data_IF_674292879466
#
_entry.id   IF_674292879466
#
_cell.length_a   1.000
_cell.length_b   1.000
_cell.length_c   1.000
_cell.angle_alpha   90.00
_cell.angle_beta   90.00
_cell.angle_gamma   90.00
#
_symmetry.space_group_name_H-M   'P 1'
#
loop_
_entity.id
_entity.type
_entity.pdbx_description
1 polymer ?
#
# COMPACT_ATOMS: atom_id res chain seq x y z
N UNK A 1 -23.27 -29.04 -2.89
CA UNK A 1 -23.43 -27.37 -2.68
C UNK A 1 -24.43 -27.25 -3.46
N UNK A 2 -25.57 -26.33 -2.10
CA UNK A 2 -26.96 -26.00 -2.78
C UNK A 2 -26.26 -24.28 -3.64
N UNK A 3 -26.84 -24.00 -4.25
CA UNK A 3 -26.71 -22.68 -5.12
C UNK A 3 -27.05 -21.49 -3.69
N UNK A 4 -27.43 -21.92 -2.49
CA UNK A 4 -27.61 -21.00 -1.19
C UNK A 4 -26.31 -20.59 -1.11
N UNK A 5 -25.51 -22.44 -0.80
CA UNK A 5 -24.47 -21.75 -0.24
C UNK A 5 -23.55 -21.38 -0.93
N UNK A 6 -22.89 -21.17 -2.03
CA UNK A 6 -22.48 -20.52 -2.88
C UNK A 6 -22.48 -18.77 -3.14
N UNK A 7 -23.38 -18.41 -2.33
CA UNK A 7 -23.35 -17.16 -2.46
C UNK A 7 -23.47 -16.59 -0.23
N UNK A 8 -22.83 -17.84 0.19
CA UNK A 8 -23.36 -17.34 2.02
C UNK A 8 -21.84 -17.15 1.40
N UNK A 9 -21.71 -15.67 2.19
CA UNK A 9 -19.89 -14.67 2.78
C UNK A 9 -19.67 -15.01 3.97
N UNK A 10 -18.00 -16.02 3.95
CA UNK A 10 -17.91 -16.08 4.88
C UNK A 10 -18.17 -17.65 5.31
N UNK A 11 -16.93 -18.34 6.66
CA UNK A 11 -17.31 -19.85 6.28
C UNK A 11 -18.44 -19.77 8.51
N UNK A 12 -18.92 -20.93 8.27
CA UNK A 12 -19.15 -20.79 9.89
C UNK A 12 -18.41 -21.74 11.02
N UNK A 13 -18.05 -21.34 11.50
CA UNK A 13 -17.30 -21.86 12.46
C UNK A 13 -18.09 -22.26 14.14
N UNK A 14 -18.02 -23.29 14.27
CA UNK A 14 -18.56 -23.74 15.91
C UNK A 14 -18.07 -22.50 16.79
N UNK A 15 -18.93 -22.38 18.10
CA UNK A 15 -18.28 -20.82 19.06
C UNK A 15 -18.25 -19.71 18.63
N UNK A 16 -18.74 -19.41 17.35
CA UNK A 16 -19.39 -17.81 16.55
C UNK A 16 -20.61 -17.74 16.19
N UNK A 17 -21.15 -16.75 16.83
CA UNK A 17 -22.49 -16.47 16.39
C UNK A 17 -22.42 -15.25 14.67
N UNK A 18 -21.71 -15.26 14.45
CA UNK A 18 -21.43 -14.67 13.20
C UNK A 18 -20.28 -15.47 12.18
N UNK A 19 -20.61 -15.25 11.11
CA UNK A 19 -19.72 -15.66 9.97
C UNK A 19 -18.55 -15.23 10.09
N UNK A 20 -17.63 -15.88 9.93
CA UNK A 20 -15.96 -15.44 10.33
C UNK A 20 -15.16 -16.20 8.56
N UNK A 21 -14.07 -15.39 8.80
CA UNK A 21 -12.79 -15.29 8.13
C UNK A 21 -11.97 -15.67 8.39
N UNK A 22 -10.50 -16.31 8.41
CA UNK A 22 -9.31 -16.32 8.59
C UNK A 22 -8.59 -15.00 8.29
N UNK A 23 -8.39 -14.54 9.83
CA UNK A 23 -7.34 -13.22 9.32
C UNK A 23 -6.24 -13.51 9.01
N UNK A 24 -5.47 -14.49 9.22
CA UNK A 24 -4.12 -15.04 8.97
C UNK A 24 -4.32 -14.99 7.38
N UNK A 25 -5.43 -15.74 6.70
CA UNK A 25 -5.56 -15.83 5.09
C UNK A 25 -5.59 -14.60 4.61
N UNK A 26 -6.16 -14.06 4.95
CA UNK A 26 -6.59 -12.41 4.38
C UNK A 26 -5.17 -11.61 4.91
N UNK A 27 -4.16 -12.17 6.16
CA UNK A 27 -2.98 -10.58 5.99
C UNK A 27 -2.41 -11.39 4.96
N UNK A 28 -2.22 -12.95 4.96
CA UNK A 28 -1.11 -13.52 4.10
C UNK A 28 -1.07 -12.94 2.52
N UNK A 29 -2.93 -13.03 1.87
CA UNK A 29 -3.30 -12.68 1.09
C UNK A 29 -3.08 -11.08 0.58
N UNK A 30 -2.78 -10.05 1.58
CA UNK A 30 -3.16 -8.99 1.83
C UNK A 30 -1.01 -8.81 1.18
N UNK A 31 -0.35 -9.43 2.27
CA UNK A 31 1.41 -9.24 1.96
C UNK A 31 1.78 -9.75 0.99
N UNK A 32 1.02 -11.23 -0.15
CA UNK A 32 1.08 -11.69 -1.34
C UNK A 32 1.31 -10.41 -2.59
N UNK A 33 0.02 -9.42 -1.98
CA UNK A 33 -0.39 -8.33 -3.31
C UNK A 33 0.53 -7.20 -3.04
N UNK A 34 0.54 -7.17 -1.97
CA UNK A 34 1.46 -6.32 -1.75
C UNK A 34 3.15 -6.96 -2.19
N UNK A 35 3.78 -7.73 -1.84
CA UNK A 35 5.28 -7.84 -2.55
C UNK A 35 4.86 -7.74 -4.34
N UNK A 36 3.82 -8.58 -5.00
CA UNK A 36 4.11 -8.14 -6.19
C UNK A 36 3.50 -6.89 -6.56
N UNK A 37 2.45 -6.20 -6.30
CA UNK A 37 2.48 -4.81 -6.23
C UNK A 37 3.59 -4.39 -6.09
N UNK A 38 4.67 -3.99 -5.20
CA UNK A 38 5.59 -3.22 -5.00
C UNK A 38 6.83 -4.05 -6.42
N UNK A 39 6.58 -5.15 -6.51
CA UNK A 39 7.32 -5.50 -7.74
C UNK A 39 6.74 -4.66 -8.98
N UNK A 40 5.91 -5.02 -9.31
CA UNK A 40 5.06 -4.07 -10.21
C UNK A 40 5.93 -2.78 -10.41
N UNK A 41 5.61 -1.87 -9.09
CA UNK A 41 5.57 -0.54 -9.40
C UNK A 41 7.07 -0.27 -9.95
N UNK A 42 7.70 -1.04 -8.69
CA UNK A 42 9.64 -0.86 -8.99
C UNK A 42 10.16 -1.17 -10.50
N UNK A 43 9.52 -2.33 -11.29
CA UNK A 43 9.80 -2.58 -12.27
C UNK A 43 9.14 -1.53 -13.34
N UNK A 44 7.87 -0.53 -13.22
CA UNK A 44 7.56 0.17 -13.94
C UNK A 44 8.17 1.66 -14.11
N UNK A 45 8.36 1.88 -12.97
CA UNK A 45 9.46 2.94 -12.48
C UNK A 45 10.81 2.81 -13.12
N UNK A 46 11.64 1.92 -12.98
CA UNK A 46 13.11 1.38 -13.43
C UNK A 46 13.20 1.04 -14.90
N UNK A 47 12.37 0.12 -15.72
CA UNK A 47 12.33 -0.23 -16.88
C UNK A 47 11.48 1.16 -17.84
N UNK A 48 10.72 2.04 -17.26
CA UNK A 48 9.51 2.13 -18.33
C UNK A 48 8.60 1.39 -18.69
N UNK A 49 8.76 0.82 -18.38
CA UNK A 49 7.66 -0.23 -19.12
C UNK A 49 6.51 -0.52 -18.21
N UNK A 50 5.28 -0.31 -18.93
CA UNK A 50 3.77 -1.03 -17.86
C UNK A 50 3.19 -1.42 -17.61
N UNK A 51 3.51 -3.03 -18.38
CA UNK A 51 3.13 -4.04 -19.10
C UNK A 51 2.63 -4.80 -17.70
N UNK A 52 3.82 -5.08 -16.90
CA UNK A 52 3.62 -5.94 -15.65
C UNK A 52 2.45 -5.26 -14.80
N UNK A 53 2.63 -3.75 -14.81
CA UNK A 53 1.33 -2.97 -13.76
C UNK A 53 0.26 -3.32 -14.43
N UNK A 54 0.21 -3.42 -15.95
CA UNK A 54 -1.93 -4.14 -16.47
C UNK A 54 -1.97 -5.05 -16.39
N UNK A 55 -1.43 -6.17 -15.85
CA UNK A 55 -1.48 -7.01 -15.50
C UNK A 55 -1.72 -7.38 -14.48
N UNK A 56 -0.69 -6.60 -13.20
CA UNK A 56 -1.11 -7.02 -11.81
C UNK A 56 -2.39 -5.75 -11.48
N UNK A 57 -2.59 -5.11 -12.23
CA UNK A 57 -3.66 -3.86 -11.54
C UNK A 57 -5.14 -4.90 -12.29
N UNK A 58 -4.92 -5.25 -13.14
CA UNK A 58 -6.17 -6.48 -13.54
C UNK A 58 -6.39 -7.42 -12.60
N UNK A 59 -5.33 -8.73 -12.30
CA UNK A 59 -5.24 -9.22 -11.43
C UNK A 59 -5.73 -8.91 -10.25
N UNK A 60 -5.38 -7.74 -9.40
CA UNK A 60 -5.85 -6.89 -8.31
C UNK A 60 -7.22 -6.99 -8.35
N UNK A 61 -7.78 -6.10 -9.63
CA UNK A 61 -9.02 -5.57 -9.05
C UNK A 61 -10.18 -7.08 -9.47
N UNK A 62 -9.88 -7.51 -10.21
CA UNK A 62 -10.29 -9.10 -10.35
C UNK A 62 -10.60 -10.06 -8.87
N UNK A 63 -9.41 -10.24 -8.39
CA UNK A 63 -9.09 -10.94 -7.11
C UNK A 63 -9.84 -9.98 -5.94
N UNK A 64 -9.99 -8.55 -6.13
CA UNK A 64 -10.81 -7.90 -4.98
C UNK A 64 -12.08 -7.91 -5.33
N UNK A 65 -12.82 -8.03 -6.60
CA UNK A 65 -14.15 -8.40 -7.23
C UNK A 65 -14.75 -10.05 -6.83
N UNK A 66 -13.50 -11.03 -6.49
CA UNK A 66 -14.18 -12.21 -6.32
C UNK A 66 -13.97 -12.06 -4.42
N UNK A 67 -13.23 -11.43 -4.11
CA UNK A 67 -13.44 -11.53 -2.17
C UNK A 67 -14.50 -10.45 -2.11
N UNK A 68 -15.01 -9.54 -2.78
CA UNK A 68 -16.48 -9.00 -2.51
C UNK A 68 -17.20 -9.92 -2.81
N UNK A 69 -17.68 -10.64 -3.45
CA UNK A 69 -18.79 -11.78 -3.94
C UNK A 69 -18.57 -13.36 -2.94
N UNK A 70 -17.03 -13.90 -3.15
CA UNK A 70 -17.27 -14.72 -2.12
C UNK A 70 -15.29 -14.92 -1.97
N UNK A 71 -15.10 -14.64 -0.61
CA UNK A 71 -13.66 -14.65 -0.32
C UNK A 71 -13.20 -16.20 -0.37
N UNK A 72 -13.76 -17.06 -0.41
CA UNK A 72 -12.75 -18.80 -0.26
C UNK A 72 -12.63 -18.63 -1.75
N UNK A 73 -13.48 -18.25 -2.35
CA UNK A 73 -12.44 -17.98 -4.35
C UNK A 73 -11.22 -17.38 -4.48
N UNK A 74 -10.81 -16.24 -3.95
CA UNK A 74 -9.70 -15.18 -4.39
C UNK A 74 -8.65 -15.96 -4.26
N UNK A 75 -8.09 -16.01 -5.33
CA UNK A 75 -7.13 -16.36 -5.94
C UNK A 75 -5.56 -16.02 -4.89
N UNK A 76 -5.53 -14.76 -4.48
CA UNK A 76 -4.68 -14.21 -3.34
C UNK A 76 -4.89 -15.10 -1.85
N UNK A 77 -6.29 -14.99 -1.60
CA UNK A 77 -7.16 -15.59 -0.19
C UNK A 77 -6.55 -17.60 -0.43
N UNK A 78 -6.75 -17.97 -1.18
CA UNK A 78 -6.25 -19.43 -1.58
C UNK A 78 -4.51 -19.33 -1.43
N UNK A 79 -3.73 -18.69 -1.87
CA UNK A 79 -2.72 -18.81 -1.81
C UNK A 79 -1.64 -18.53 -0.54
N UNK A 80 -3.08 -17.57 0.84
CA UNK A 80 -2.70 -17.26 1.15
C UNK A 80 -2.73 -18.15 2.35
N UNK A 81 -4.14 -19.13 1.99
CA UNK A 81 -4.30 -20.06 2.63
C UNK A 81 -3.47 -21.61 2.72
N UNK A 82 -3.00 -21.77 1.63
CA UNK A 82 -1.71 -22.36 1.45
C UNK A 82 -0.91 -22.69 2.53
N UNK A 83 -0.43 -20.75 2.56
CA UNK A 83 1.00 -20.23 3.52
C UNK A 83 0.71 -20.85 4.64
N UNK A 84 -0.53 -20.93 5.30
CA UNK A 84 -0.85 -20.72 6.75
C UNK A 84 -1.41 -21.43 7.33
N UNK A 85 -1.78 -22.56 6.52
CA UNK A 85 -2.67 -24.00 6.86
C UNK A 85 -2.37 -24.30 7.67
N UNK A 86 -0.96 -24.16 8.70
CA UNK A 86 -0.65 -25.15 9.81
C UNK A 86 -0.38 -24.17 10.80
N UNK A 87 -1.08 -23.37 10.89
CA UNK A 87 -0.93 -21.75 11.98
C UNK A 87 -2.65 -22.24 12.85
N UNK A 88 -2.59 -21.55 13.80
CA UNK A 88 -3.86 -21.63 14.60
C UNK A 88 -4.73 -20.49 13.88
N UNK A 89 -5.67 -20.91 13.36
CA UNK A 89 -6.30 -19.68 12.52
C UNK A 89 -7.16 -18.77 13.66
N UNK A 90 -6.80 -17.35 13.58
CA UNK A 90 -7.65 -16.35 14.04
C UNK A 90 -8.59 -15.87 13.03
N UNK A 91 -10.08 -15.44 14.11
CA UNK A 91 -11.55 -15.49 12.99
C UNK A 91 -12.15 -13.91 13.38
N UNK A 92 -12.25 -13.50 12.28
CA UNK A 92 -12.40 -12.05 12.31
C UNK A 92 -13.73 -12.00 11.75
N UNK A 93 -15.02 -11.32 12.06
CA UNK A 93 -16.18 -10.98 11.53
C UNK A 93 -16.50 -10.86 9.56
N UNK A 94 -17.23 -11.70 8.87
CA UNK A 94 -17.15 -11.86 7.34
C UNK A 94 -17.19 -10.50 7.01
N UNK A 95 -18.81 -9.83 7.81
CA UNK A 95 -19.05 -8.41 7.00
C UNK A 95 -18.36 -6.88 7.32
N UNK A 96 -17.04 -7.26 7.98
CA UNK A 96 -16.60 -6.17 8.26
C UNK A 96 -15.31 -5.94 6.65
N UNK A 97 -15.11 -6.91 7.20
CA UNK A 97 -13.95 -7.01 6.19
C UNK A 97 -14.71 -7.29 4.29
N UNK A 98 -15.95 -7.81 4.15
CA UNK A 98 -16.62 -7.42 3.07
C UNK A 98 -16.36 -5.80 2.84
N UNK A 99 -17.04 -5.11 4.01
CA UNK A 99 -16.93 -3.71 3.49
C UNK A 99 -15.18 -2.87 3.31
N UNK A 100 -14.22 -3.23 4.21
CA UNK A 100 -13.15 -3.20 3.53
C UNK A 100 -12.68 -3.44 2.38
N UNK A 101 -12.73 -4.79 1.51
CA UNK A 101 -12.33 -5.18 0.13
C UNK A 101 -13.54 -4.40 -0.66
N UNK A 102 -14.00 -4.03 -0.09
CA UNK A 102 -15.65 -3.17 -0.96
C UNK A 102 -14.63 -1.53 -1.36
N UNK A 103 -14.34 -1.01 -0.28
CA UNK A 103 -13.49 0.39 -0.20
C UNK A 103 -12.26 0.41 -1.44
N UNK A 104 -11.40 -0.57 -0.99
CA UNK A 104 -10.23 -1.43 -2.14
C UNK A 104 -10.65 -1.55 -3.16
N UNK A 105 -12.02 -2.20 -3.89
CA UNK A 105 -12.74 -2.05 -5.14
C UNK A 105 -13.22 -1.26 -5.30
N UNK A 106 -13.80 -0.14 -4.82
CA UNK A 106 -13.60 1.34 -5.34
C UNK A 106 -13.10 1.73 -5.62
N UNK A 107 -11.85 1.94 -5.02
CA UNK A 107 -10.25 2.84 -5.60
C UNK A 107 -9.69 1.73 -6.52
N UNK A 108 -9.79 0.38 -6.52
CA UNK A 108 -9.22 -0.47 -7.47
C UNK A 108 -9.97 -0.40 -8.90
N UNK A 109 -11.44 -0.26 -9.06
CA UNK A 109 -12.03 0.05 -10.20
C UNK A 109 -11.86 1.27 -11.82
N UNK A 110 -11.36 2.64 -11.07
CA UNK A 110 -11.35 3.71 -11.57
C UNK A 110 -9.49 3.30 -12.08
N UNK A 111 -8.51 2.60 -11.23
CA UNK A 111 -7.73 2.73 -11.18
C UNK A 111 -7.22 1.65 -12.60
N UNK A 112 -8.35 0.43 -12.64
CA UNK A 112 -8.31 -0.17 -13.64
C UNK A 112 -8.59 0.19 -15.20
N UNK A 113 -9.41 0.89 -15.16
CA UNK A 113 -10.10 1.51 -16.37
C UNK A 113 -9.08 2.73 -16.69
N UNK A 114 -8.20 3.59 -16.28
CA UNK A 114 -7.53 4.48 -16.18
C UNK A 114 -6.06 4.41 -16.36
N UNK A 115 -5.09 2.68 -16.08
CA UNK A 115 -4.18 2.50 -16.20
C UNK A 115 -3.90 1.08 -17.30
N UNK A 116 -5.52 0.26 -16.79
CA UNK A 116 -5.07 -0.99 -17.91
C UNK A 116 -6.14 -0.59 -19.38
N UNK A 117 -7.38 -0.52 -19.29
CA UNK A 117 -7.99 0.45 -20.71
C UNK A 117 -7.28 1.62 -21.39
N UNK A 118 -7.69 2.46 -20.32
CA UNK A 118 -6.87 3.71 -20.98
C UNK A 118 -5.55 4.07 -20.73
N UNK A 119 -4.39 3.67 -21.20
CA UNK A 119 -3.23 3.83 -20.68
C UNK A 119 -2.70 5.10 -20.39
N UNK A 120 -2.70 5.78 -19.39
CA UNK A 120 -2.20 7.44 -19.19
C UNK A 120 -1.73 7.13 -17.59
N UNK A 121 -0.76 7.09 -18.11
CA UNK A 121 0.30 6.89 -16.45
C UNK A 121 0.37 8.56 -16.12
N UNK A 122 -0.19 8.62 -14.68
CA UNK A 122 0.18 9.90 -14.25
C UNK A 122 0.74 10.01 -12.83
N UNK A 123 1.61 11.18 -12.29
CA UNK A 123 1.90 10.90 -11.07
C UNK A 123 0.78 10.49 -9.81
N UNK A 124 -0.09 11.58 -10.05
CA UNK A 124 -1.56 11.19 -9.38
C UNK A 124 -1.76 9.43 -8.93
N UNK A 125 -1.97 9.21 -10.09
CA UNK A 125 -2.25 7.89 -10.17
C UNK A 125 -1.44 6.38 -9.08
N UNK A 126 -0.33 7.46 -9.59
CA UNK A 126 1.01 6.72 -9.08
C UNK A 126 1.39 6.35 -7.69
N UNK A 127 0.67 7.91 -7.25
CA UNK A 127 0.69 7.74 -5.30
C UNK A 127 -0.87 7.27 -5.15
N UNK A 128 -1.60 7.30 -5.69
CA UNK A 128 -2.63 6.56 -5.57
C UNK A 128 -2.14 5.11 -4.87
N UNK A 129 -1.46 4.81 -6.10
CA UNK A 129 -1.39 2.99 -6.15
C UNK A 129 -0.33 2.99 -5.11
N UNK A 130 0.64 3.81 -4.53
CA UNK A 130 1.76 4.11 -3.45
C UNK A 130 1.03 3.85 -1.86
N UNK A 131 -0.22 4.82 -2.36
CA UNK A 131 -1.30 4.71 -0.67
C UNK A 131 -1.94 3.32 -0.72
N UNK A 132 -2.36 2.94 -2.09
CA UNK A 132 -2.77 1.03 -1.93
C UNK A 132 -2.10 0.42 -1.20
N UNK A 133 -0.97 0.32 -1.44
CA UNK A 133 0.01 -0.35 -0.99
C UNK A 133 0.62 -0.34 0.29
N UNK A 134 0.43 1.13 0.55
CA UNK A 134 0.71 0.82 1.70
C UNK A 134 -0.26 0.57 2.99
N UNK A 135 -1.24 0.60 2.61
CA UNK A 135 -2.53 0.01 3.19
C UNK A 135 -2.61 -1.40 3.05
N UNK A 136 -1.95 -1.87 2.26
CA UNK A 136 -1.95 -3.85 2.13
C UNK A 136 -0.90 -3.88 3.09
N UNK A 137 0.64 -3.59 3.22
CA UNK A 137 1.59 -3.80 4.16
C UNK A 137 0.74 -3.13 5.72
N UNK A 138 0.44 -2.22 5.87
CA UNK A 138 -0.40 -2.25 7.21
C UNK A 138 -1.57 -3.56 7.79
N UNK A 139 -2.00 -3.81 6.42
CA UNK A 139 -3.18 -4.72 6.61
C UNK A 139 -1.65 -5.92 7.55
N UNK A 140 -1.34 -6.08 6.31
CA UNK A 140 -0.11 -7.30 6.61
C UNK A 140 0.89 -7.93 7.57
N UNK A 141 1.65 -6.85 7.33
CA UNK A 141 2.90 -6.91 8.72
C UNK A 141 1.91 -6.34 10.15
N UNK A 142 1.24 -5.40 10.11
CA UNK A 142 1.07 -4.49 11.43
C UNK A 142 -0.46 -4.90 12.02
N UNK A 143 -1.23 -5.53 10.85
CA UNK A 143 -2.98 -6.12 11.51
C UNK A 143 -3.62 -5.00 11.41
N UNK A 144 -3.36 -3.83 10.99
CA UNK A 144 -4.22 -2.41 10.95
C UNK A 144 -4.59 -2.52 9.85
N UNK A 145 -6.58 -3.10 9.66
CA UNK A 145 -7.13 -2.76 8.76
C UNK A 145 -7.87 -1.47 8.81
N UNK A 146 -7.38 -0.16 8.59
CA UNK A 146 -7.90 0.94 8.23
C UNK A 146 -9.48 0.56 7.91
N UNK A 147 -10.01 -0.07 6.86
CA UNK A 147 -11.47 -0.45 6.38
C UNK A 147 -12.43 -0.83 7.74
N UNK A 148 -11.56 -1.74 8.19
CA UNK A 148 -12.16 -2.46 9.59
C UNK A 148 -12.57 -1.22 10.57
N UNK A 149 -11.61 -0.31 10.90
CA UNK A 149 -11.77 0.77 11.44
C UNK A 149 -12.61 1.68 11.56
N UNK A 150 -12.60 2.14 10.28
CA UNK A 150 -13.80 2.94 9.31
C UNK A 150 -15.18 2.35 9.67
N UNK A 151 -15.69 0.55 9.22
CA UNK A 151 -16.56 0.62 9.37
C UNK A 151 -17.14 0.45 11.17
N UNK A 152 -16.33 -0.06 12.06
CA UNK A 152 -16.80 -0.02 13.06
C UNK A 152 -16.92 1.13 13.62
N UNK A 153 -16.55 2.89 13.04
CA UNK A 153 -16.89 3.95 13.53
C UNK A 153 -17.85 4.62 12.54
N UNK A 154 -18.61 4.15 11.52
CA UNK A 154 -19.60 4.13 10.97
C UNK A 154 -21.13 3.65 11.12
N UNK A 155 -20.86 1.93 10.93
CA UNK A 155 -21.71 1.29 11.34
C UNK A 155 -22.43 0.93 12.61
N UNK A 156 -23.83 0.76 12.47
CA UNK A 156 -24.28 0.63 13.62
C UNK A 156 -24.01 -0.84 14.26
N UNK A 157 -23.83 -1.27 13.40
CA UNK A 157 -23.66 -2.62 13.99
C UNK A 157 -21.93 -2.65 13.88
N UNK A 158 -21.66 -2.80 15.31
CA UNK A 158 -19.92 -2.94 15.67
C UNK A 158 -19.18 -4.17 15.19
N UNK A 159 -18.00 -3.96 14.83
CA UNK A 159 -17.24 -5.09 14.52
C UNK A 159 -16.76 -6.05 15.43
N UNK A 160 -17.15 -7.40 15.23
CA UNK A 160 -17.64 -8.37 15.61
C UNK A 160 -15.95 -9.18 15.90
N UNK A 161 -15.73 -10.03 16.54
CA UNK A 161 -14.54 -10.60 16.60
C UNK A 161 -13.42 -10.37 15.87
N UNK A 162 -12.82 -9.18 16.94
CA UNK A 162 -11.17 -8.72 15.88
C UNK A 162 -10.04 -9.14 16.60
N UNK A 163 -9.49 -10.25 16.42
CA UNK A 163 -8.50 -11.14 16.96
C UNK A 163 -7.25 -9.91 17.53
N UNK A 164 -7.22 -9.92 18.50
CA UNK A 164 -5.85 -9.29 19.26
C UNK A 164 -6.83 -7.77 19.73
N UNK A 165 -8.06 -7.58 19.76
CA UNK A 165 -8.92 -6.89 19.74
C UNK A 165 -8.93 -5.34 19.09
N UNK A 166 -7.94 -5.52 17.40
CA UNK A 166 -7.49 -4.36 16.91
C UNK A 166 -8.31 -3.16 16.13
N UNK A 167 -9.54 -4.01 16.32
CA UNK A 167 -10.49 -2.66 15.78
C UNK A 167 -11.24 -2.02 16.98
N UNK A 168 -11.15 -2.49 17.91
CA UNK A 168 -12.00 -2.16 19.22
C UNK A 168 -10.75 -0.94 19.88
N UNK A 169 -11.47 -0.03 20.79
CA UNK A 169 -10.63 1.16 20.69
C UNK A 169 -10.05 0.70 22.39
N UNK A 170 -8.99 0.17 22.81
CA UNK A 170 -8.76 -0.28 24.53
C UNK A 170 -7.65 0.84 24.83
N UNK A 171 -7.78 0.91 26.19
CA UNK A 171 -6.95 1.47 27.04
C UNK A 171 -5.60 0.83 27.10
N UNK A 172 -4.26 1.68 26.75
CA UNK A 172 -3.15 0.63 26.48
C UNK A 172 -2.96 0.36 28.24
N UNK A 173 -1.69 -0.86 28.17
CA UNK A 173 -1.69 -2.02 29.25
C UNK A 173 -0.02 -1.25 29.38
N UNK A 174 0.26 -1.13 30.10
CA UNK A 174 1.39 -0.84 31.10
C UNK A 174 2.76 -1.28 30.54
N UNK A 175 2.70 -2.33 30.03
CA UNK A 175 3.56 -3.25 28.99
C UNK A 175 3.29 -2.24 27.98
N UNK A 176 2.56 -2.33 26.92
CA UNK A 176 2.40 -0.85 25.96
C UNK A 176 2.86 0.19 25.75
N UNK A 177 3.59 0.89 27.06
CA UNK A 177 3.27 2.17 27.33
C UNK A 177 4.90 1.96 27.43
N UNK A 178 5.54 3.13 26.69
CA UNK A 178 7.01 3.26 26.54
C UNK A 178 7.49 4.36 27.99
N UNK A 179 8.89 3.97 28.86
CA UNK A 179 9.27 4.64 29.66
C UNK A 179 10.20 5.68 29.01
N UNK A 180 10.49 6.66 29.71
CA UNK A 180 11.08 7.74 29.08
C UNK A 180 12.12 7.54 28.18
N UNK A 181 13.08 6.72 28.43
CA UNK A 181 14.68 6.23 27.89
C UNK A 181 14.21 5.24 26.65
N UNK A 182 13.04 4.52 26.83
CA UNK A 182 13.15 3.64 25.45
C UNK A 182 11.97 4.78 24.66
N UNK A 183 11.18 6.06 24.52
CA UNK A 183 11.01 7.27 24.12
C UNK A 183 11.90 7.50 23.52
N UNK A 184 13.16 8.06 24.14
CA UNK A 184 14.27 8.80 23.51
C UNK A 184 15.10 7.58 22.79
N UNK A 185 15.19 6.60 22.47
CA UNK A 185 15.78 5.43 22.01
C UNK A 185 15.10 5.67 20.57
N UNK A 186 13.63 4.74 20.70
CA UNK A 186 12.66 5.12 19.70
C UNK A 186 12.40 6.64 18.69
N UNK A 187 12.79 7.92 19.18
CA UNK A 187 12.16 8.91 18.56
C UNK A 187 14.06 8.98 17.96
N UNK A 188 15.50 8.53 18.25
CA UNK A 188 16.34 8.92 17.71
C UNK A 188 16.58 7.88 16.90
N UNK A 189 16.01 6.75 16.82
CA UNK A 189 16.33 5.79 15.58
C UNK A 189 15.36 6.14 14.85
N UNK A 190 14.24 6.56 14.86
CA UNK A 190 13.34 7.20 13.74
C UNK A 190 13.98 8.34 12.72
N UNK A 191 14.49 9.25 13.40
CA UNK A 191 14.95 10.31 12.92
C UNK A 191 16.33 10.13 12.22
N UNK A 192 17.44 9.09 13.27
CA UNK A 192 18.77 8.38 12.34
C UNK A 192 18.11 7.83 11.20
N UNK A 193 16.54 7.10 10.93
CA UNK A 193 16.65 6.70 9.89
C UNK A 193 16.05 7.47 8.61
N UNK A 194 14.92 8.57 8.88
CA UNK A 194 14.46 9.59 8.56
C UNK A 194 15.92 10.58 7.81
N UNK A 195 16.79 11.02 8.55
CA UNK A 195 18.00 11.56 8.32
C UNK A 195 18.76 10.87 7.08
N UNK A 196 18.87 9.25 7.31
CA UNK A 196 19.32 8.79 6.65
C UNK A 196 19.14 8.35 5.09
N UNK A 197 17.70 7.93 4.97
CA UNK A 197 16.82 8.12 3.87
C UNK A 197 16.80 9.12 2.85
N UNK A 198 16.39 10.60 4.36
CA UNK A 198 16.95 12.34 3.19
C UNK A 198 18.31 12.26 2.61
N UNK A 199 19.41 11.56 3.46
CA UNK A 199 21.00 11.66 2.92
C UNK A 199 21.13 11.44 1.94
N UNK A 200 20.49 9.83 1.53
CA UNK A 200 20.27 8.85 0.28
C UNK A 200 19.44 9.63 -0.73
N UNK A 201 18.81 10.42 -0.32
CA UNK A 201 17.62 10.97 -1.82
C UNK A 201 18.32 12.51 -2.09
N UNK A 202 18.87 13.00 -1.27
CA UNK A 202 19.99 14.45 -1.70
C UNK A 202 21.22 14.57 -2.24
N UNK A 203 21.85 13.65 -1.31
CA UNK A 203 23.59 13.77 -1.61
C UNK A 203 24.48 12.66 -2.13
N UNK A 204 23.63 11.27 -3.03
CA UNK A 204 24.18 10.64 -3.94
C UNK A 204 23.75 11.29 -5.03
N UNK A 205 24.62 11.00 -5.88
CA UNK A 205 24.56 11.30 -7.22
C UNK A 205 23.43 10.57 -8.43
N UNK A 206 22.40 11.35 -8.71
CA UNK A 206 21.19 11.42 -9.20
C UNK A 206 21.13 10.46 -10.55
N UNK A 207 21.19 9.05 -10.15
CA UNK A 207 21.79 8.25 -11.64
C UNK A 207 19.98 7.57 -12.33
N UNK A 208 19.01 8.57 -11.90
CA UNK A 208 17.45 8.17 -12.38
C UNK A 208 16.52 9.34 -12.02
N UNK A 209 15.79 9.64 -13.53
CA UNK A 209 14.83 10.74 -14.11
C UNK A 209 13.99 11.09 -12.82
N UNK A 210 13.55 10.25 -12.24
CA UNK A 210 13.06 10.34 -11.07
C UNK A 210 13.38 10.80 -9.58
N UNK A 211 14.79 10.26 -9.51
CA UNK A 211 15.36 11.25 -8.19
C UNK A 211 15.98 12.60 -8.45
N UNK A 212 16.03 12.85 -9.70
CA UNK A 212 16.05 13.71 -10.19
C UNK A 212 14.79 15.38 -9.75
N UNK A 213 13.85 14.55 -10.29
CA UNK A 213 12.52 15.45 -10.65
C UNK A 213 12.09 15.78 -8.75
N UNK A 214 12.27 14.61 -8.07
CA UNK A 214 12.09 14.41 -6.85
C UNK A 214 12.95 15.73 -5.93
N UNK A 215 14.36 15.60 -6.18
CA UNK A 215 15.67 16.54 -5.91
C UNK A 215 15.14 18.02 -5.89
N UNK A 216 14.89 18.18 -7.46
CA UNK A 216 14.33 19.40 -7.97
C UNK A 216 13.04 20.01 -7.10
N UNK A 217 12.37 19.37 -7.13
CA UNK A 217 10.97 18.88 -6.01
C UNK A 217 11.23 19.11 -5.05
N UNK A 218 11.92 19.22 -3.95
CA UNK A 218 12.29 18.99 -2.44
C UNK A 218 13.23 19.91 -2.28
N UNK A 219 14.06 20.92 -3.19
CA UNK A 219 14.86 22.35 -3.30
C UNK A 219 14.16 23.23 -2.61
N UNK A 220 15.01 24.24 -1.93
CA UNK A 220 14.88 25.25 -1.11
C UNK A 220 14.46 26.35 -2.77
N UNK A 221 13.50 27.25 -2.44
CA UNK A 221 13.63 28.06 -3.68
C UNK A 221 14.87 28.97 -3.86
N UNK A 222 15.53 28.84 -3.04
CA UNK A 222 17.08 29.71 -3.24
C UNK A 222 18.03 28.69 -3.88
N UNK A 223 17.65 27.62 -3.82
CA UNK A 223 19.08 26.43 -4.19
C UNK A 223 18.33 26.08 -5.84
N UNK A 224 16.97 26.19 -6.24
CA UNK A 224 16.75 26.16 -7.36
C UNK A 224 16.71 27.13 -8.30
N UNK A 225 16.77 28.52 -7.66
CA UNK A 225 17.33 29.54 -8.52
C UNK A 225 19.14 30.05 -8.54
N UNK A 226 20.26 29.10 -7.94
CA UNK A 226 21.01 28.83 -7.91
C UNK A 226 21.42 27.95 -9.28
N UNK A 227 20.67 26.92 -9.51
CA UNK A 227 20.70 25.85 -10.32
C UNK A 227 20.38 26.54 -11.49
N UNK A 228 19.00 27.05 -11.47
CA UNK A 228 19.33 27.85 -12.60
C UNK A 228 19.94 28.87 -13.22
N UNK A 229 20.88 30.13 -12.44
CA UNK A 229 21.59 30.78 -12.53
C UNK A 229 22.95 30.08 -13.36
N UNK A 230 23.68 29.17 -12.41
CA UNK A 230 25.11 27.98 -13.15
C UNK A 230 24.31 26.98 -14.52
N UNK A 231 23.13 26.91 -15.20
CA UNK A 231 22.77 26.48 -15.92
C UNK A 231 22.53 27.60 -16.86
N UNK A 232 21.85 28.77 -16.78
CA UNK A 232 22.26 29.91 -17.68
C UNK A 232 23.94 30.01 -18.12
N UNK A 233 24.05 29.92 -16.93
CA UNK A 233 25.62 30.32 -17.17
C UNK A 233 26.58 29.43 -18.15
N UNK A 234 26.08 28.55 -18.48
CA UNK A 234 26.84 27.56 -19.40
C UNK A 234 25.82 27.23 -20.69
N UNK A 235 24.62 28.00 -20.73
CA UNK A 235 24.00 28.17 -22.07
C UNK A 235 25.01 29.13 -22.47
N UNK A 236 25.27 30.15 -21.54
CA UNK A 236 25.98 31.46 -22.31
C UNK A 236 27.51 31.40 -22.42
N UNK A 237 28.31 30.17 -21.57
CA UNK A 237 29.51 29.80 -22.40
C UNK A 237 29.70 28.89 -23.11
N UNK A 238 27.97 28.42 -24.04
CA UNK A 238 28.02 27.26 -24.79
C UNK A 238 28.28 28.73 -25.98
N UNK A 239 27.17 29.39 -25.95
CA UNK A 239 26.83 30.19 -26.55
C UNK A 239 27.67 31.45 -27.52
N UNK A 240 29.03 32.01 -26.42
CA UNK A 240 30.30 32.40 -27.12
C UNK A 240 31.04 31.93 -27.16
N UNK A 241 31.04 30.27 -27.39
CA UNK A 241 31.99 29.59 -27.88
C UNK A 241 31.63 29.35 -29.58
N UNK A 242 30.16 29.12 -29.53
CA UNK A 242 29.61 29.10 -31.01
C UNK A 242 29.72 30.02 -32.21
N UNK A 243 30.38 31.68 -31.26
CA UNK A 243 30.15 32.90 -32.30
C UNK A 243 32.08 33.06 -32.57
N UNK A 244 32.74 31.87 -31.94
CA UNK A 244 34.37 32.43 -32.16
C UNK A 244 34.53 30.81 -33.37
N UNK A 245 33.32 30.44 -34.10
CA UNK A 245 33.78 29.56 -34.77
C UNK A 245 33.55 29.72 -36.38
N UNK A 246 33.19 31.18 -36.54
CA UNK A 246 33.06 31.36 -37.66
C UNK A 246 34.22 32.31 -38.46
#
# INVERSE_FOLDING_TARGET
>A
MSLKEFFTYGEKVDGYDVRVINEREARAAAGILFAFGLLSLTNAVMLSHGIVTRYFIAFFTLDFLIRVINPSYSPSMLLGRFFVQNQTPEYVGAAQKRFAWALGLILALPMFYLLVINWQPNPIKVLICIICLVLLILESAFSICLGCKLYNLIMPKKATNCPGGVCEIKTKDKIQTFNTAQKIIAILTTITIAVGIYSFMYKLENKTHVSEVVSVLMMSKKELQQLKDEEYQKELDEFDKDDDDF
#
